data_IF_040203510925
#
_entry.id   IF_040203510925
#
_cell.length_a   1.000
_cell.length_b   1.000
_cell.length_c   1.000
_cell.angle_alpha   90.00
_cell.angle_beta   90.00
_cell.angle_gamma   90.00
#
_symmetry.space_group_name_H-M   'P 1'
#
loop_
_entity.id
_entity.type
_entity.pdbx_description
1 polymer ?
#
# COMPACT_ATOMS: atom_id res chain seq x y z
N UNK A 1 22.95 -10.34 -12.89
CA UNK A 1 21.71 -10.17 -13.38
C UNK A 1 21.14 -9.82 -12.00
N UNK A 2 20.36 -8.37 -12.40
CA UNK A 2 19.31 -7.85 -11.16
C UNK A 2 18.14 -8.29 -11.63
N UNK A 3 17.61 -9.44 -10.55
CA UNK A 3 16.59 -10.12 -9.98
C UNK A 3 15.67 -9.07 -10.22
N UNK A 4 15.05 -8.49 -10.74
CA UNK A 4 13.61 -7.86 -10.97
C UNK A 4 12.41 -8.52 -10.24
N UNK A 5 12.20 -7.82 -8.59
CA UNK A 5 11.58 -8.39 -8.07
C UNK A 5 10.00 -8.04 -8.88
N UNK A 6 9.37 -9.13 -9.52
CA UNK A 6 8.07 -9.25 -9.49
C UNK A 6 6.66 -9.24 -8.58
N UNK A 7 5.88 -8.10 -8.76
CA UNK A 7 5.04 -8.42 -7.79
C UNK A 7 4.42 -9.68 -7.41
N UNK A 8 4.48 -9.68 -6.21
CA UNK A 8 3.92 -11.39 -5.84
C UNK A 8 2.49 -11.57 -5.37
N UNK A 9 1.75 -12.46 -6.03
CA UNK A 9 0.15 -12.64 -5.61
C UNK A 9 -0.23 -11.91 -3.77
N UNK A 10 -1.13 -10.86 -3.90
CA UNK A 10 -1.59 -10.31 -2.58
C UNK A 10 -0.71 -9.41 -2.44
N UNK A 11 0.50 -9.01 -3.29
CA UNK A 11 0.88 -8.05 -2.45
C UNK A 11 -0.06 -6.53 -3.49
N UNK A 12 0.13 -5.67 -2.41
CA UNK A 12 -0.74 -4.26 -2.84
C UNK A 12 0.37 -3.06 -3.03
N UNK A 13 1.43 -3.01 -2.79
CA UNK A 13 2.86 -1.91 -2.27
C UNK A 13 3.77 -1.90 -3.45
N UNK A 14 3.84 -1.29 -4.30
CA UNK A 14 5.08 -1.12 -5.21
C UNK A 14 5.77 0.06 -4.71
N UNK A 15 7.32 -0.07 -4.81
CA UNK A 15 8.23 0.78 -4.21
C UNK A 15 9.12 0.63 -5.77
N UNK A 16 9.49 2.63 -5.77
CA UNK A 16 10.11 2.85 -6.94
C UNK A 16 11.44 3.31 -6.55
N UNK A 17 12.25 2.95 -7.33
CA UNK A 17 13.94 3.40 -6.89
C UNK A 17 14.65 3.88 -8.18
N UNK A 18 15.44 5.13 -7.82
CA UNK A 18 15.71 5.81 -8.91
C UNK A 18 15.33 7.25 -9.11
N UNK A 19 14.34 7.37 -8.41
CA UNK A 19 13.27 8.37 -8.91
C UNK A 19 14.01 9.81 -9.22
N UNK A 20 13.27 10.24 -10.17
CA UNK A 20 14.25 11.75 -10.36
C UNK A 20 13.70 13.03 -9.31
N UNK A 21 15.15 13.49 -9.30
CA UNK A 21 15.55 14.00 -7.46
C UNK A 21 14.38 15.05 -7.60
N UNK A 22 13.43 15.09 -8.56
CA UNK A 22 12.42 16.72 -8.53
C UNK A 22 11.23 16.25 -8.28
N UNK A 23 10.89 15.04 -8.50
CA UNK A 23 9.27 14.52 -8.14
C UNK A 23 9.07 14.25 -6.93
N UNK A 24 7.99 15.52 -6.74
CA UNK A 24 7.44 15.27 -5.27
C UNK A 24 6.45 14.15 -5.33
N UNK A 25 5.50 14.01 -3.96
CA UNK A 25 4.65 13.40 -4.00
C UNK A 25 3.00 13.20 -4.93
N UNK A 26 2.93 14.98 -4.85
CA UNK A 26 2.35 15.26 -5.96
C UNK A 26 2.29 15.10 -7.63
N UNK A 27 3.95 15.19 -7.94
CA UNK A 27 4.07 15.02 -9.08
C UNK A 27 3.49 13.53 -9.54
N UNK A 28 4.17 12.68 -8.31
CA UNK A 28 4.43 11.29 -8.56
C UNK A 28 2.49 11.19 -8.84
N UNK A 29 1.30 11.61 -8.05
CA UNK A 29 -0.08 11.74 -8.19
C UNK A 29 -0.23 11.85 -9.37
N UNK A 30 0.22 12.66 -9.95
CA UNK A 30 -0.50 13.21 -11.05
C UNK A 30 0.19 11.90 -12.03
N UNK A 31 1.49 11.22 -12.48
CA UNK A 31 1.66 10.11 -13.05
C UNK A 31 0.46 8.76 -12.52
N UNK A 32 0.25 8.82 -11.57
CA UNK A 32 -0.61 7.93 -11.15
C UNK A 32 -1.95 7.85 -11.11
N UNK A 33 -2.46 8.98 -11.92
CA UNK A 33 -3.63 9.37 -12.34
C UNK A 33 -4.27 8.94 -13.94
N UNK A 34 -2.79 8.59 -14.61
CA UNK A 34 -2.88 8.16 -15.98
C UNK A 34 -3.10 6.40 -15.80
N UNK A 35 -2.07 6.24 -15.10
CA UNK A 35 -1.99 4.75 -14.85
C UNK A 35 -2.89 3.56 -13.79
N UNK A 36 -3.33 4.40 -12.83
CA UNK A 36 -3.94 4.04 -11.66
C UNK A 36 -5.19 4.81 -11.23
N UNK A 37 -6.08 5.79 -11.98
CA UNK A 37 -6.79 6.35 -11.51
C UNK A 37 -7.99 6.40 -10.03
N UNK A 38 -7.75 6.92 -9.48
CA UNK A 38 -8.61 6.56 -8.28
C UNK A 38 -8.26 5.26 -7.27
N UNK A 39 -7.06 4.01 -7.62
CA UNK A 39 -7.14 2.95 -7.28
C UNK A 39 -5.61 2.99 -6.38
N UNK A 40 -5.43 3.47 -5.82
CA UNK A 40 -4.85 4.00 -5.09
C UNK A 40 -4.96 4.59 -3.66
N UNK A 41 -4.43 4.38 -2.44
CA UNK A 41 -4.73 4.75 -0.84
C UNK A 41 -3.62 4.97 0.07
N UNK A 42 -2.17 4.95 -0.29
CA UNK A 42 -1.33 5.67 0.01
C UNK A 42 -0.14 6.24 -0.97
N UNK A 43 0.48 7.23 -1.01
CA UNK A 43 1.65 7.83 -1.86
C UNK A 43 2.72 8.73 -1.06
N UNK A 44 4.21 8.16 -0.70
CA UNK A 44 4.99 8.67 0.10
C UNK A 44 6.65 8.52 -0.73
N UNK A 45 6.91 9.97 -1.04
CA UNK A 45 8.06 10.38 -1.28
C UNK A 45 8.90 11.09 -0.31
N UNK A 46 9.91 10.35 0.36
CA UNK A 46 10.43 11.10 1.29
C UNK A 46 11.82 11.83 0.98
N UNK A 47 11.66 13.21 1.25
CA UNK A 47 12.14 14.48 0.70
C UNK A 47 13.10 14.80 2.46
N UNK A 48 14.61 14.79 1.45
CA UNK A 48 15.84 15.20 2.31
C UNK A 48 15.75 17.16 1.85
N UNK A 49 15.58 17.67 3.18
CA UNK A 49 15.59 19.12 3.19
C UNK A 49 17.29 19.36 3.20
N UNK A 50 18.48 18.55 3.19
CA UNK A 50 19.72 19.01 2.94
C UNK A 50 19.95 19.09 1.55
N UNK A 51 19.48 18.27 0.74
CA UNK A 51 19.98 18.66 -0.47
C UNK A 51 18.76 18.77 -1.74
N UNK A 52 17.48 18.97 -0.79
CA UNK A 52 16.49 19.62 -1.42
C UNK A 52 15.59 18.69 -2.69
N UNK A 53 15.89 17.99 -2.06
CA UNK A 53 15.49 16.93 -3.34
C UNK A 53 14.96 15.46 -2.68
N UNK A 54 13.97 14.71 -3.44
CA UNK A 54 13.98 13.27 -2.74
C UNK A 54 15.18 12.57 -3.20
N UNK A 55 14.61 11.39 -2.07
CA UNK A 55 15.77 10.55 -1.54
C UNK A 55 16.26 9.14 -2.73
N UNK A 56 15.42 9.57 -4.04
CA UNK A 56 15.60 8.94 -5.40
C UNK A 56 14.46 7.49 -4.71
N UNK A 57 13.54 7.32 -3.68
CA UNK A 57 12.70 6.74 -3.35
C UNK A 57 11.06 6.91 -3.48
N UNK A 58 10.36 6.28 -3.82
CA UNK A 58 8.75 6.26 -3.32
C UNK A 58 8.28 5.13 -3.18
N UNK A 59 6.93 5.06 -2.24
CA UNK A 59 6.29 4.19 -2.45
C UNK A 59 4.84 4.57 -2.85
N UNK A 60 4.01 3.42 -3.51
CA UNK A 60 2.58 3.63 -3.40
C UNK A 60 1.65 2.68 -3.48
N UNK A 61 0.72 2.31 -1.99
CA UNK A 61 0.06 1.13 -1.84
C UNK A 61 -1.33 1.31 -2.84
N UNK A 62 -1.66 0.34 -3.49
CA UNK A 62 -2.91 0.11 -4.29
C UNK A 62 -3.97 -0.69 -3.30
N UNK A 63 -5.32 -0.01 -3.86
CA UNK A 63 -6.44 -0.51 -3.30
C UNK A 63 -6.54 -2.32 -2.75
N UNK A 64 -6.25 -2.87 -3.63
CA UNK A 64 -6.12 -4.31 -4.29
C UNK A 64 -5.21 -4.32 -5.00
N UNK A 65 -4.76 -6.03 -4.95
CA UNK A 65 -3.72 -6.53 -5.35
C UNK A 65 -3.74 -6.28 -7.20
N UNK A 66 -5.25 -6.55 -7.79
CA UNK A 66 -5.95 -6.66 -9.14
C UNK A 66 -5.20 -5.15 -9.62
N UNK A 67 -5.28 -4.09 -9.05
CA UNK A 67 -4.92 -2.35 -9.29
C UNK A 67 -3.69 -2.23 -8.96
N UNK A 68 -3.10 -3.05 -7.90
CA UNK A 68 -1.27 -3.21 -8.22
C UNK A 68 -0.59 -3.57 -9.12
N UNK A 69 -1.58 -5.02 -9.26
CA UNK A 69 -0.54 -5.61 -10.90
C UNK A 69 -0.67 -4.67 -12.56
N UNK A 70 -1.69 -4.68 -12.11
CA UNK A 70 -2.16 -3.49 -13.85
C UNK A 70 -0.84 -2.19 -13.36
N UNK A 71 -1.14 -1.43 -12.11
CA UNK A 71 -0.07 -0.33 -12.04
C UNK A 71 1.30 -0.88 -12.13
N UNK A 72 1.82 -1.55 -11.77
CA UNK A 72 3.26 -2.56 -12.20
C UNK A 72 3.86 -2.05 -13.62
N UNK A 73 2.41 -3.10 -14.13
CA UNK A 73 3.03 -3.07 -15.53
C UNK A 73 3.10 -2.26 -16.11
N UNK A 74 2.24 -0.88 -16.25
CA UNK A 74 2.16 0.30 -17.23
C UNK A 74 3.15 1.32 -16.17
N UNK A 75 3.71 0.88 -15.23
CA UNK A 75 4.95 1.23 -14.23
C UNK A 75 6.19 1.01 -15.26
N UNK A 76 6.51 -0.41 -15.08
CA UNK A 76 7.45 -0.69 -15.91
C UNK A 76 7.48 -0.17 -17.54
N UNK A 77 6.44 0.05 -18.26
CA UNK A 77 6.27 0.71 -19.58
C UNK A 77 7.00 2.28 -19.24
N UNK A 78 6.42 2.74 -18.40
CA UNK A 78 6.56 4.42 -17.97
C UNK A 78 8.02 3.87 -18.01
N UNK A 79 8.85 3.32 -17.02
CA UNK A 79 10.55 3.16 -16.65
C UNK A 79 11.29 2.90 -17.74
N UNK A 80 10.63 2.34 -18.85
CA UNK A 80 11.67 2.27 -20.08
C UNK A 80 11.26 3.40 -21.01
N UNK A 81 10.46 3.75 -20.81
CA UNK A 81 9.85 4.94 -21.76
C UNK A 81 8.62 6.21 -21.71
N UNK A 82 9.21 7.46 -20.58
CA UNK A 82 8.41 8.65 -20.11
C UNK A 82 8.79 9.01 -19.22
N UNK A 83 8.02 9.69 -18.47
CA UNK A 83 8.98 10.42 -17.50
C UNK A 83 9.03 10.04 -16.08
N UNK A 84 9.06 8.51 -15.94
CA UNK A 84 9.49 7.62 -14.90
C UNK A 84 11.02 7.12 -15.62
N UNK A 85 11.35 7.23 -16.49
CA UNK A 85 12.44 6.87 -17.38
C UNK A 85 13.79 6.19 -16.33
N UNK A 86 14.49 5.22 -16.05
CA UNK A 86 15.43 4.66 -15.76
C UNK A 86 14.87 4.16 -13.87
N UNK A 87 13.78 4.51 -13.50
CA UNK A 87 13.54 4.50 -12.26
C UNK A 87 13.09 2.99 -12.26
N UNK A 88 13.48 1.89 -11.54
CA UNK A 88 13.37 0.72 -11.08
C UNK A 88 12.12 0.15 -10.61
N UNK A 89 11.22 -0.35 -11.05
CA UNK A 89 9.50 -0.65 -10.66
C UNK A 89 9.74 -1.66 -9.85
N UNK A 90 9.52 -1.97 -8.12
CA UNK A 90 9.73 -3.22 -7.49
C UNK A 90 8.68 -3.38 -6.81
N UNK A 91 8.30 -4.83 -6.40
CA UNK A 91 7.92 -5.18 -5.25
C UNK A 91 8.42 -4.57 -3.71
N UNK A 92 7.27 -3.68 -2.98
CA UNK A 92 8.06 -3.02 -1.62
C UNK A 92 8.09 -4.30 -0.59
N UNK A 93 9.19 -4.06 -0.05
CA UNK A 93 9.68 -4.78 1.68
C UNK A 93 7.89 -4.54 2.09
N UNK A 94 6.94 -3.70 2.39
CA UNK A 94 5.92 -3.25 3.51
C UNK A 94 5.08 -3.45 2.33
N UNK A 95 4.13 -4.25 2.81
CA UNK A 95 2.95 -4.44 2.37
C UNK A 95 1.99 -3.91 2.97
N UNK A 96 0.62 -3.20 2.46
CA UNK A 96 -0.43 -2.30 2.74
C UNK A 96 -0.08 -0.98 2.82
N UNK A 97 -1.23 -0.41 3.12
CA UNK A 97 -1.24 0.89 3.37
C UNK A 97 -0.82 1.35 5.10
N UNK A 98 -2.13 0.27 6.06
CA UNK A 98 -1.58 0.39 7.35
C UNK A 98 0.02 0.09 7.65
N UNK A 99 0.74 -0.70 6.97
CA UNK A 99 1.78 -0.84 7.64
C UNK A 99 2.68 0.27 7.45
N UNK A 100 2.87 0.40 6.23
CA UNK A 100 3.49 1.80 5.35
C UNK A 100 3.17 3.15 6.20
N UNK A 101 2.49 3.44 6.80
CA UNK A 101 1.87 4.51 7.55
C UNK A 101 2.19 4.22 9.18
N UNK A 102 2.32 3.02 9.65
CA UNK A 102 3.19 2.50 10.90
C UNK A 102 4.84 2.53 10.86
N UNK A 103 5.09 2.26 10.02
CA UNK A 103 6.56 2.22 9.66
C UNK A 103 7.38 3.87 9.86
N UNK A 104 6.09 5.26 8.71
CA UNK A 104 6.68 6.43 8.75
C UNK A 104 6.22 6.20 10.30
N UNK A 105 4.88 6.24 10.76
CA UNK A 105 5.21 6.90 12.38
C UNK A 105 6.34 6.11 13.32
N UNK A 106 6.86 5.01 13.27
CA UNK A 106 7.66 4.33 14.00
C UNK A 106 9.55 5.04 13.37
N UNK A 107 9.45 5.39 12.32
CA UNK A 107 10.98 5.93 11.84
C UNK A 107 10.75 7.38 12.04
N UNK A 108 9.80 8.01 11.82
CA UNK A 108 9.96 9.95 12.00
C UNK A 108 9.23 10.28 12.98
N UNK A 109 8.07 9.53 13.42
CA UNK A 109 7.58 10.34 14.19
C UNK A 109 6.52 11.87 13.92
N UNK A 110 5.49 12.16 14.87
CA UNK A 110 4.71 12.98 14.22
C UNK A 110 5.64 14.35 13.39
N UNK A 111 6.56 14.19 13.60
CA UNK A 111 7.33 15.39 12.65
C UNK A 111 6.87 15.59 11.29
N UNK A 112 6.71 13.93 10.55
CA UNK A 112 6.47 13.88 9.12
C UNK A 112 5.14 14.25 8.34
N UNK A 113 4.70 14.94 9.68
CA UNK A 113 3.32 15.93 9.18
C UNK A 113 3.69 17.38 8.74
N UNK A 114 4.72 17.93 9.37
CA UNK A 114 4.81 19.05 9.16
C UNK A 114 6.48 18.98 7.69
N UNK A 115 7.24 17.98 7.43
CA UNK A 115 7.74 17.61 6.22
C UNK A 115 7.24 17.98 4.74
N UNK A 116 7.90 18.82 4.10
CA UNK A 116 7.86 19.41 2.06
C UNK A 116 6.92 18.12 1.62
N UNK A 117 7.32 17.09 2.48
CA UNK A 117 6.59 16.05 1.21
C UNK A 117 5.96 15.08 1.97
N UNK A 118 4.66 15.20 3.31
CA UNK A 118 4.90 14.01 3.87
C UNK A 118 3.87 12.94 3.16
N UNK A 119 3.62 12.03 3.53
CA UNK A 119 2.85 10.52 3.16
C UNK A 119 1.08 11.65 2.94
N UNK A 120 0.57 11.22 1.88
CA UNK A 120 -0.45 11.33 1.02
C UNK A 120 -1.08 10.04 1.44
N UNK A 121 -2.35 9.91 1.81
CA UNK A 121 -3.39 9.22 2.47
C UNK A 121 -4.81 9.31 1.75
N UNK A 122 -5.68 8.40 0.95
CA UNK A 122 -7.10 8.95 0.03
C UNK A 122 -7.26 7.63 0.56
N UNK A 123 -8.83 8.15 0.41
CA UNK A 123 -10.09 7.50 1.23
C UNK A 123 -10.52 7.61 -0.57
N UNK A 124 -11.51 6.50 -0.85
CA UNK A 124 -12.42 6.82 -1.50
C UNK A 124 -12.09 7.33 -3.18
N UNK A 125 -10.65 7.29 -3.31
CA UNK A 125 -9.90 7.92 -4.33
C UNK A 125 -9.91 9.74 -3.79
N UNK A 126 -10.12 10.27 -2.79
CA UNK A 126 -10.00 11.25 -2.50
C UNK A 126 -8.79 11.60 -0.85
N UNK A 127 -8.33 12.88 -1.62
CA UNK A 127 -6.89 12.69 -0.59
C UNK A 127 -7.57 13.52 0.87
N UNK A 128 -6.93 12.89 1.88
CA UNK A 128 -7.69 13.04 3.26
C UNK A 128 -7.00 14.45 3.74
N UNK A 129 -7.89 15.22 4.10
CA UNK A 129 -7.40 16.71 4.75
C UNK A 129 -6.36 17.02 5.96
N UNK A 130 -7.01 15.87 6.93
CA UNK A 130 -6.30 15.68 8.59
C UNK A 130 -5.51 14.33 8.25
N UNK A 131 -4.41 14.29 7.80
CA UNK A 131 -3.48 13.21 7.88
C UNK A 131 -3.24 12.74 9.45
N UNK A 132 -3.42 13.46 10.08
CA UNK A 132 -3.06 13.30 11.51
C UNK A 132 -3.71 12.26 11.95
N UNK A 133 -5.21 12.44 12.06
CA UNK A 133 -6.48 11.73 12.23
C UNK A 133 -6.55 10.23 11.82
N UNK A 134 -6.16 10.55 9.89
CA UNK A 134 -5.98 9.15 9.28
C UNK A 134 -5.28 8.09 9.81
N UNK A 135 -3.82 8.92 9.94
CA UNK A 135 -2.77 8.01 10.88
C UNK A 135 -3.38 7.29 12.26
N UNK A 136 -3.75 8.10 13.04
CA UNK A 136 -4.43 7.75 14.41
C UNK A 136 -5.61 6.68 14.34
N UNK A 137 -6.67 6.70 13.14
CA UNK A 137 -7.32 5.82 12.87
C UNK A 137 -7.18 4.56 12.24
N UNK A 138 -6.17 4.82 11.26
CA UNK A 138 -5.37 3.50 10.17
C UNK A 138 -4.43 2.61 10.89
N UNK A 139 -3.89 2.78 11.76
CA UNK A 139 -2.76 2.68 12.81
C UNK A 139 -2.71 1.91 13.80
N UNK A 140 -3.67 1.02 14.21
CA UNK A 140 -3.56 -0.01 15.19
C UNK A 140 -2.22 -0.17 16.11
N UNK A 141 -2.13 0.61 17.32
CA UNK A 141 -1.44 0.59 18.55
C UNK A 141 -0.31 -0.86 18.34
N UNK A 142 -0.62 -2.04 17.93
CA UNK A 142 0.05 -3.51 18.26
C UNK A 142 0.73 -3.53 16.69
N UNK A 143 0.22 -2.92 15.60
CA UNK A 143 0.57 -2.85 14.73
C UNK A 143 2.20 -1.93 14.02
N UNK A 144 1.78 -0.31 15.17
CA UNK A 144 2.65 0.29 15.30
C UNK A 144 4.27 -0.12 16.49
N UNK A 145 3.70 -0.84 17.27
CA UNK A 145 4.60 -1.39 18.11
C UNK A 145 6.00 -2.63 17.15
N UNK A 146 5.33 -3.46 16.49
CA UNK A 146 5.94 -4.05 15.31
C UNK A 146 6.64 -3.27 14.30
N UNK A 147 6.05 -2.32 13.97
CA UNK A 147 6.84 -1.54 13.26
C UNK A 147 8.00 -0.69 13.76
N UNK A 148 8.18 -0.47 15.07
CA UNK A 148 9.32 0.17 15.97
C UNK A 148 10.31 -1.12 15.93
N UNK A 149 10.04 -1.97 16.34
CA UNK A 149 11.15 -3.46 16.27
C UNK A 149 11.56 -3.30 15.15
N UNK A 150 10.43 -3.36 13.73
CA UNK A 150 11.53 -2.77 12.20
C UNK A 150 12.44 -1.98 12.19
N UNK A 151 12.12 -0.95 12.37
CA UNK A 151 13.28 0.11 12.57
C UNK A 151 13.90 -0.07 13.28
N UNK A 152 13.84 -0.45 14.93
CA UNK A 152 15.03 -0.58 15.69
C UNK A 152 15.44 -2.07 15.14
N UNK A 153 15.65 -2.68 14.11
CA UNK A 153 16.72 -3.64 13.91
C UNK A 153 17.30 -2.86 12.47
N UNK A 154 16.51 -2.17 12.33
CA UNK A 154 17.22 -1.61 10.65
C UNK A 154 18.45 -0.55 10.59
N UNK A 155 18.19 0.45 12.69
CA UNK A 155 18.94 1.10 12.97
C UNK A 155 20.06 0.75 13.85
N UNK A 156 19.99 -0.83 13.68
CA UNK A 156 21.27 -1.54 14.48
C UNK A 156 21.04 -1.95 15.91
N UNK A 157 19.65 -1.70 16.61
CA UNK A 157 19.11 -2.25 17.87
C UNK A 157 20.32 -3.60 18.27
N UNK A 158 19.83 -3.73 19.83
CA UNK A 158 20.45 -4.75 20.67
C UNK A 158 21.26 -5.86 20.12
N UNK A 159 22.54 -5.80 20.01
CA UNK A 159 23.46 -6.67 19.22
C UNK A 159 23.72 -7.94 20.52
N UNK A 160 23.07 -8.86 20.28
CA UNK A 160 23.30 -9.98 20.91
C UNK A 160 24.45 -10.69 20.21
N UNK A 161 25.69 -9.65 20.56
CA UNK A 161 26.93 -10.06 20.44
C UNK A 161 27.63 -10.74 19.38
N UNK A 162 29.05 -10.18 19.16
CA UNK A 162 30.15 -10.33 18.15
C UNK A 162 29.86 -10.70 16.93
N UNK A 163 30.83 -9.97 15.53
CA UNK A 163 31.99 -9.58 15.97
C UNK A 163 32.16 -8.22 14.79
N UNK A 164 33.33 -7.95 14.39
CA UNK A 164 34.22 -7.09 14.05
C UNK A 164 33.86 -6.20 12.67
N UNK A 165 33.57 -5.57 12.10
CA UNK A 165 33.87 -5.11 10.53
C UNK A 165 33.72 -5.18 9.63
N UNK A 166 33.54 -3.80 9.06
CA UNK A 166 32.66 -4.44 7.42
C UNK A 166 31.00 -3.73 7.39
N UNK A 167 31.35 -2.46 6.81
CA UNK A 167 29.88 -2.08 6.36
C UNK A 167 28.75 -2.80 6.52
N UNK A 168 27.76 -2.98 7.57
CA UNK A 168 26.49 -3.65 7.53
C UNK A 168 26.05 -3.45 6.69
N UNK A 169 25.44 -4.91 5.86
CA UNK A 169 24.94 -5.47 4.66
C UNK A 169 23.55 -4.90 5.81
N UNK A 170 22.77 -3.99 4.91
CA UNK A 170 21.52 -3.81 5.24
C UNK A 170 20.96 -5.61 4.65
N UNK A 171 19.93 -6.03 5.95
CA UNK A 171 19.42 -7.31 5.52
C UNK A 171 18.45 -7.26 4.44
N UNK A 172 19.18 -7.20 3.37
CA UNK A 172 18.03 -7.60 1.87
C UNK A 172 16.93 -8.55 1.97
N UNK A 173 15.80 -8.91 2.71
CA UNK A 173 15.60 -10.09 3.25
C UNK A 173 13.84 -9.89 3.97
N UNK A 174 14.02 -8.98 5.02
CA UNK A 174 12.91 -9.18 5.53
C UNK A 174 11.15 -8.06 4.96
N UNK A 175 10.29 -9.03 4.16
CA UNK A 175 9.59 -8.39 3.65
C UNK A 175 8.34 -8.14 4.93
N UNK A 176 7.95 -7.19 5.34
CA UNK A 176 6.89 -7.50 6.50
C UNK A 176 5.50 -6.94 5.70
N UNK A 177 4.77 -8.04 6.00
CA UNK A 177 3.47 -8.02 5.39
C UNK A 177 2.79 -8.50 6.56
N UNK A 178 2.35 -7.40 7.56
CA UNK A 178 1.65 -7.97 8.69
C UNK A 178 0.07 -8.81 8.24
N UNK A 179 -0.20 -8.60 6.91
CA UNK A 179 -1.28 -9.41 6.90
C UNK A 179 -1.28 -10.99 6.43
N UNK A 180 -0.03 -10.80 6.16
CA UNK A 180 0.46 -12.44 5.33
C UNK A 180 1.16 -12.87 6.85
N UNK A 181 0.96 -12.11 8.22
CA UNK A 181 2.06 -13.24 9.59
C UNK A 181 0.90 -13.38 10.24
N UNK A 182 -0.53 -13.41 9.89
CA UNK A 182 -1.27 -14.15 10.59
C UNK A 182 -1.16 -15.39 10.43
N UNK A 183 -0.40 -16.10 11.44
CA UNK A 183 0.10 -17.21 11.55
C UNK A 183 -1.01 -18.65 10.45
N UNK A 184 -0.13 -19.74 10.29
CA UNK A 184 -0.97 -20.52 10.23
C UNK A 184 -1.26 -21.11 11.82
N UNK A 185 -2.17 -21.39 12.32
CA UNK A 185 -2.91 -22.29 13.57
C UNK A 185 -2.31 -23.47 13.23
N UNK A 186 -1.22 -24.05 13.97
CA UNK A 186 -0.65 -24.77 13.97
C UNK A 186 -1.65 -25.91 13.42
N UNK A 187 -1.46 -27.13 12.41
CA UNK A 187 -1.90 -27.85 12.33
C UNK A 187 -1.71 -29.32 12.84
N UNK A 188 -2.29 -29.54 13.91
CA UNK A 188 -2.12 -30.57 14.88
C UNK A 188 -1.99 -31.56 13.89
N UNK A 189 -1.60 -32.84 14.63
CA UNK A 189 -1.68 -33.82 13.69
C UNK A 189 -2.82 -34.22 13.36
N UNK A 190 -2.69 -34.98 12.33
CA UNK A 190 -3.77 -35.31 11.30
C UNK A 190 -3.46 -37.25 11.93
N UNK A 191 -4.22 -37.97 13.01
CA UNK A 191 -4.31 -39.15 13.84
C UNK A 191 -4.91 -39.78 12.44
N UNK A 192 -4.29 -40.81 12.05
CA UNK A 192 -5.28 -42.00 11.48
C UNK A 192 -6.31 -42.57 12.47
N UNK A 193 -7.73 -42.71 11.58
CA UNK A 193 -8.34 -43.60 11.76
C UNK A 193 -9.46 -43.32 10.44
N UNK A 194 -9.94 -44.95 10.28
CA UNK A 194 -10.57 -45.63 9.01
C UNK A 194 -12.20 -45.48 9.96
N UNK A 195 -13.09 -44.95 9.35
CA UNK A 195 -14.25 -46.23 9.35
C UNK A 195 -15.26 -45.47 8.20
N UNK A 196 -16.00 -46.56 7.62
CA UNK A 196 -16.56 -46.55 6.13
C UNK A 196 -18.23 -46.09 6.71
N UNK A 197 -18.67 -46.28 5.85
CA UNK A 197 -20.13 -46.58 5.42
C UNK A 197 -21.33 -45.76 5.30
N UNK A 198 -21.66 -45.62 4.27
CA UNK A 198 -22.85 -45.42 3.81
C UNK A 198 -24.16 -44.18 3.96
N UNK A 199 -24.97 -43.68 3.82
CA UNK A 199 -26.37 -43.24 3.30
C UNK A 199 -26.76 -42.56 2.49
N UNK A 200 -26.91 -42.74 0.71
CA UNK A 200 -28.64 -42.73 0.45
C UNK A 200 -29.19 -40.96 0.80
N UNK A 201 -29.44 -40.77 -0.65
CA UNK A 201 -30.27 -39.88 -0.92
C UNK A 201 -31.34 -40.49 -1.52
N UNK A 202 -32.95 -39.95 -1.55
CA UNK A 202 -33.05 -38.06 -2.32
C UNK A 202 -34.56 -37.79 -1.63
N UNK A 203 -34.64 -36.44 -1.87
CA UNK A 203 -35.91 -36.04 -2.60
C UNK A 203 -37.16 -35.11 -2.01
N UNK A 204 -37.73 -34.21 -2.72
CA UNK A 204 -38.96 -32.96 -2.14
C UNK A 204 -38.73 -32.13 -0.85
N UNK A 205 -39.35 -31.33 -1.28
CA UNK A 205 -40.60 -30.39 -2.19
C UNK A 205 -39.99 -28.99 -2.60
N UNK A 206 -41.12 -28.44 -3.02
CA UNK A 206 -41.61 -27.01 -3.12
C UNK A 206 -41.19 -25.26 -2.84
N UNK A 207 -40.60 -25.06 -3.73
CA UNK A 207 -41.35 -24.08 -4.97
C UNK A 207 -42.21 -23.08 -3.45
N UNK A 208 -42.06 -21.65 -3.31
CA UNK A 208 -42.58 -20.72 -2.86
C UNK A 208 -42.29 -19.10 -3.32
N UNK A 209 -43.11 -18.79 -4.68
CA UNK A 209 -43.03 -17.55 -4.81
C UNK A 209 -42.88 -16.40 -4.24
N UNK A 210 -42.58 -15.73 -3.89
CA UNK A 210 -42.77 -14.13 -3.54
C UNK A 210 -42.38 -12.69 -4.43
N UNK A 211 -43.23 -12.54 -4.92
CA UNK A 211 -43.14 -10.83 -5.71
C UNK A 211 -43.32 -10.10 -4.36
N UNK A 212 -42.84 -8.68 -5.01
CA UNK A 212 -43.32 -7.57 -4.38
C UNK A 212 -41.65 -7.13 -3.84
N UNK A 213 -41.30 -5.62 -3.83
CA UNK A 213 -42.03 -4.17 -5.01
C UNK A 213 -40.62 -3.26 -4.91
N UNK A 214 -40.31 -2.40 -5.74
CA UNK A 214 -39.64 -1.52 -6.16
C UNK A 214 -40.27 -0.53 -5.43
N UNK A 215 -39.25 0.24 -4.73
CA UNK A 215 -39.40 1.68 -4.17
C UNK A 215 -38.14 2.50 -4.64
N UNK A 216 -38.21 3.60 -5.13
CA UNK A 216 -37.75 4.98 -5.83
C UNK A 216 -36.72 5.24 -4.86
N UNK A 217 -35.40 5.88 -5.13
CA UNK A 217 -34.23 6.66 -4.57
C UNK A 217 -34.76 8.02 -4.59
N UNK A 218 -34.70 8.54 -3.11
CA UNK A 218 -34.73 9.83 -3.19
C UNK A 218 -33.68 10.54 -2.99
N UNK A 219 -33.04 11.22 -3.72
CA UNK A 219 -32.79 12.72 -3.79
C UNK A 219 -31.26 12.91 -3.29
N UNK A 220 -30.30 12.98 -4.35
CA UNK A 220 -28.81 13.64 -4.29
C UNK A 220 -28.79 14.90 -4.86
N UNK A 221 -28.76 16.03 -4.22
CA UNK A 221 -28.74 17.38 -4.51
C UNK A 221 -27.46 17.40 -5.23
N UNK A 222 -27.03 17.54 -6.37
CA UNK A 222 -26.00 17.58 -7.27
C UNK A 222 -25.70 19.25 -7.45
N UNK A 223 -25.33 20.05 -6.84
CA UNK A 223 -24.95 21.76 -6.98
C UNK A 223 -23.52 21.78 -8.17
N UNK A 224 -24.09 21.95 -9.58
CA UNK A 224 -23.40 22.18 -10.23
C UNK A 224 -22.71 23.61 -9.93
N UNK A 225 -21.48 24.13 -9.84
CA UNK A 225 -21.24 25.78 -9.85
C UNK A 225 -20.59 26.14 -10.92
N UNK A 226 -21.39 26.80 -12.20
CA UNK A 226 -21.11 27.14 -13.17
C UNK A 226 -20.34 28.58 -13.10
N UNK A 227 -18.84 28.69 -13.44
CA UNK A 227 -18.31 29.85 -13.06
C UNK A 227 -17.73 30.13 -15.53
N UNK A 228 -18.58 31.29 -15.35
CA UNK A 228 -18.28 32.12 -16.50
C UNK A 228 -16.48 32.24 -16.94
N UNK A 229 -16.21 31.70 -17.88
CA UNK A 229 -14.89 32.80 -18.43
C UNK A 229 -15.58 34.09 -19.36
N UNK A 230 -15.06 35.31 -19.47
CA UNK A 230 -15.12 36.63 -19.42
C UNK A 230 -14.28 36.74 -20.38
N UNK A 231 -14.22 36.92 -21.67
CA UNK A 231 -13.80 37.19 -22.94
C UNK A 231 -13.95 38.86 -23.17
N UNK A 232 -12.55 39.79 -23.12
CA UNK A 232 -12.92 40.81 -23.27
C UNK A 232 -11.90 41.37 -24.90
N UNK A 233 -12.54 41.59 -25.93
CA UNK A 233 -12.08 42.16 -26.90
C UNK A 233 -10.45 43.20 -26.93
#
# INVERSE_FOLDING_TARGET
MTTTRELEQGFTTIMLRGLPPDVSSRRLMEILTDVAPLQYDFVYVPYSRTTKTNIGLAWVNFVDHSAAARAFQDLQLLSNFGSLRHVEVRSANIQGRAANLAYVLARFGLRVLRETSPPIVLQDGLQVSDLKAAMESIVDPGLLQEAREVVAVEQGGPSRRSCSGGYARRRTGMCWNPLQMQRPAASSAVSTTSETSSVLTPAHLQDESLKSQSHPISGVKVTLGAERLSFSL
#
